data_IF_925471839245
#
_entry.id   IF_925471839245
#
_cell.length_a   1.000
_cell.length_b   1.000
_cell.length_c   1.000
_cell.angle_alpha   90.00
_cell.angle_beta   90.00
_cell.angle_gamma   90.00
#
_symmetry.space_group_name_H-M   'P 1'
#
loop_
_entity.id
_entity.type
_entity.pdbx_description
1 polymer ?
#
# COMPACT_ATOMS: atom_id res chain seq x y z
N UNK A 1 5.11 2.11 5.61
CA UNK A 1 4.74 0.95 4.56
C UNK A 1 4.24 1.72 3.47
N UNK A 2 3.58 3.38 3.07
CA UNK A 2 3.87 4.53 2.28
C UNK A 2 5.10 5.01 2.08
N UNK A 3 4.91 5.42 3.38
CA UNK A 3 5.98 6.77 3.36
C UNK A 3 7.63 6.34 3.15
N UNK A 4 7.85 5.08 3.34
CA UNK A 4 9.16 4.64 2.45
C UNK A 4 9.23 4.06 0.99
N UNK A 5 8.05 4.11 0.08
CA UNK A 5 7.94 4.05 -1.27
C UNK A 5 7.83 5.55 -1.78
N UNK A 6 7.30 6.63 -0.98
CA UNK A 6 7.67 8.16 -1.14
C UNK A 6 8.87 8.42 -1.15
N UNK A 7 9.43 7.82 -0.21
CA UNK A 7 10.57 8.15 -0.33
C UNK A 7 12.16 7.85 -0.96
N UNK A 8 11.29 6.74 -1.31
CA UNK A 8 12.05 6.01 -2.93
C UNK A 8 11.85 6.94 -4.03
N UNK A 9 10.68 7.15 -4.30
CA UNK A 9 10.42 7.79 -5.63
C UNK A 9 10.78 9.44 -5.58
N UNK A 10 11.07 9.75 -4.61
CA UNK A 10 11.99 11.53 -4.26
C UNK A 10 13.46 11.63 -4.23
N UNK A 11 14.28 9.93 -4.48
CA UNK A 11 15.14 10.13 -4.62
C UNK A 11 15.84 11.09 -5.32
N UNK A 12 17.02 11.93 -5.16
CA UNK A 12 17.97 12.92 -5.95
C UNK A 12 18.44 12.25 -7.32
N UNK A 13 18.71 11.07 -7.20
CA UNK A 13 19.44 10.14 -8.62
C UNK A 13 17.71 9.90 -9.07
N UNK A 14 17.62 10.19 -10.16
CA UNK A 14 16.79 9.53 -11.06
C UNK A 14 16.84 7.80 -11.16
N UNK A 15 17.83 7.36 -11.17
CA UNK A 15 18.39 5.99 -11.79
C UNK A 15 18.17 4.98 -10.15
N UNK A 16 17.97 5.46 -9.13
CA UNK A 16 17.84 4.85 -8.16
C UNK A 16 16.09 5.50 -7.73
N UNK A 17 15.69 5.78 -8.46
CA UNK A 17 14.19 5.71 -8.32
C UNK A 17 13.36 4.36 -8.92
N UNK A 18 12.57 3.77 -7.79
CA UNK A 18 11.65 2.53 -8.61
C UNK A 18 11.26 2.76 -9.77
N UNK A 19 11.26 1.84 -10.43
CA UNK A 19 9.78 1.59 -12.16
C UNK A 19 8.55 1.70 -11.22
N UNK A 20 7.58 2.62 -12.14
CA UNK A 20 6.58 2.67 -11.86
C UNK A 20 5.83 1.56 -11.35
N UNK A 21 6.02 0.54 -12.61
CA UNK A 21 5.71 -1.26 -11.79
C UNK A 21 5.83 -1.45 -10.57
N UNK A 22 7.19 -1.56 -9.93
CA UNK A 22 7.70 -1.95 -8.62
C UNK A 22 6.26 -0.65 -7.78
N UNK A 23 6.16 0.47 -7.81
CA UNK A 23 5.60 1.66 -7.13
C UNK A 23 4.27 0.93 -6.53
N UNK A 24 3.27 0.37 -8.25
CA UNK A 24 2.32 -0.29 -8.27
C UNK A 24 2.20 -1.42 -7.49
N UNK A 25 3.29 -2.22 -7.48
CA UNK A 25 2.92 -4.01 -6.76
C UNK A 25 2.96 -3.40 -5.40
N UNK A 26 3.68 -2.50 -5.16
CA UNK A 26 4.24 -2.48 -3.18
C UNK A 26 2.88 -1.46 -2.63
N UNK A 27 2.20 -0.74 -3.72
CA UNK A 27 0.93 -0.55 -3.13
C UNK A 27 -0.44 -1.42 -3.04
N UNK A 28 -0.51 -2.13 -4.16
CA UNK A 28 -1.19 -3.63 -4.28
C UNK A 28 -0.97 -4.15 -3.09
N UNK A 29 0.41 -4.41 -2.32
CA UNK A 29 0.69 -4.90 -1.19
C UNK A 29 0.21 -4.71 0.18
N UNK A 30 0.72 -2.98 0.08
CA UNK A 30 -0.15 -2.64 1.11
C UNK A 30 -1.67 -2.34 1.21
N UNK A 31 -2.50 -2.23 0.30
CA UNK A 31 -3.62 -2.50 0.07
C UNK A 31 -4.57 -3.53 0.36
N UNK A 32 -4.10 -4.74 0.28
CA UNK A 32 -4.25 -6.04 0.05
C UNK A 32 -3.66 -6.37 1.77
N UNK A 33 -2.59 -6.10 2.71
CA UNK A 33 -2.93 -6.08 3.89
C UNK A 33 -4.15 -5.25 4.38
N UNK A 34 -4.10 -4.41 4.38
CA UNK A 34 -5.42 -3.36 4.56
C UNK A 34 -6.61 -4.06 4.68
N UNK A 35 -6.45 -4.50 3.77
CA UNK A 35 -8.16 -5.51 3.61
C UNK A 35 -8.08 -6.65 4.36
N UNK A 36 -7.06 -7.19 4.39
CA UNK A 36 -7.60 -8.85 5.22
C UNK A 36 -8.05 -8.30 6.96
N UNK A 37 -7.27 -7.12 7.50
CA UNK A 37 -8.24 -6.61 8.84
C UNK A 37 -9.44 -6.15 9.02
N UNK A 38 -10.48 -6.29 7.97
CA UNK A 38 -12.00 -5.54 8.13
C UNK A 38 -13.01 -6.31 7.49
N UNK A 39 -12.91 -7.63 7.73
CA UNK A 39 -13.42 -8.47 7.24
C UNK A 39 -14.44 -9.42 8.64
N UNK A 40 -14.28 -8.81 9.60
CA UNK A 40 -15.11 -9.58 11.15
C UNK A 40 -15.76 -8.32 11.57
N UNK A 41 -16.10 -7.68 11.46
CA UNK A 41 -17.20 -6.86 11.90
C UNK A 41 -17.90 -6.00 11.04
N UNK A 42 -19.38 -7.06 10.42
CA UNK A 42 -20.34 -6.79 11.15
C UNK A 42 -21.81 -7.40 10.86
N UNK A 43 -21.34 -8.46 11.72
CA UNK A 43 -22.60 -9.69 11.86
C UNK A 43 -23.32 -8.59 13.41
N UNK A 44 -24.85 -8.72 12.57
CA UNK A 44 -25.56 -8.28 14.01
C UNK A 44 -26.14 -6.88 14.35
N UNK A 45 -26.63 -6.35 13.40
CA UNK A 45 -27.76 -5.27 13.92
C UNK A 45 -28.98 -5.79 13.14
N UNK A 46 -29.86 -6.44 14.09
CA UNK A 46 -31.71 -6.94 13.71
C UNK A 46 -32.21 -6.16 14.48
N UNK A 47 -32.92 -4.82 14.36
CA UNK A 47 -33.53 -4.48 15.32
C UNK A 47 -34.24 -3.43 14.24
#
# INVERSE_FOLDING_TARGET
MIIDIAAACLRSSPESRPTAWQVLKIIQEVKEADTTGDNDSDLTSNS
#
